data_IF_521463083017
#
_entry.id   IF_521463083017
#
_cell.length_a   1.000
_cell.length_b   1.000
_cell.length_c   1.000
_cell.angle_alpha   90.00
_cell.angle_beta   90.00
_cell.angle_gamma   90.00
#
_symmetry.space_group_name_H-M   'P 1'
#
loop_
_entity.id
_entity.type
_entity.pdbx_description
1 polymer ?
#
# COMPACT_ATOMS: atom_id res chain seq x y z
N UNK A 1 -15.58 14.23 -18.89
CA UNK A 1 -15.60 13.16 -19.15
C UNK A 1 -13.50 12.94 -18.59
N UNK A 2 -13.52 11.80 -18.04
CA UNK A 2 -12.35 11.39 -17.58
C UNK A 2 -11.95 10.30 -18.86
N UNK A 3 -10.68 10.58 -19.63
CA UNK A 3 -10.75 9.90 -20.72
C UNK A 3 -9.61 8.38 -20.21
N UNK A 4 -10.04 6.96 -20.83
CA UNK A 4 -9.61 5.93 -20.23
C UNK A 4 -7.59 6.26 -19.73
N UNK A 5 -7.12 6.92 -20.69
CA UNK A 5 -5.70 7.22 -20.54
C UNK A 5 -5.16 8.29 -18.88
N UNK A 6 -6.19 8.77 -18.81
CA UNK A 6 -6.66 10.41 -17.24
C UNK A 6 -5.96 8.43 -16.26
N UNK A 7 -7.61 7.05 -16.30
CA UNK A 7 -7.71 6.63 -15.39
C UNK A 7 -6.21 5.98 -15.55
N UNK A 8 -5.96 5.11 -16.65
CA UNK A 8 -4.79 4.27 -16.23
C UNK A 8 -3.08 4.76 -16.07
N UNK A 9 -3.34 6.53 -16.32
CA UNK A 9 -1.95 6.93 -15.61
C UNK A 9 -2.27 6.76 -14.17
N UNK A 10 -3.67 7.08 -13.84
CA UNK A 10 -3.56 6.78 -12.03
C UNK A 10 -3.59 5.93 -11.76
N UNK A 11 -4.10 4.47 -12.05
CA UNK A 11 -3.21 3.24 -12.07
C UNK A 11 -2.53 3.14 -11.68
N UNK A 12 -1.23 3.34 -12.92
CA UNK A 12 0.15 3.76 -12.50
C UNK A 12 1.02 4.30 -11.65
N UNK A 13 0.13 5.47 -11.28
CA UNK A 13 0.49 5.71 -9.60
C UNK A 13 0.04 5.40 -8.78
N UNK A 14 -0.53 4.42 -8.59
CA UNK A 14 -1.45 3.58 -7.48
C UNK A 14 -0.71 2.78 -7.08
N UNK A 15 -0.19 1.94 -8.72
CA UNK A 15 0.76 0.18 -8.44
C UNK A 15 2.10 0.66 -8.10
N UNK A 16 3.10 2.05 -8.62
CA UNK A 16 4.21 2.54 -8.28
C UNK A 16 4.03 3.16 -6.71
N UNK A 17 2.98 3.29 -5.87
CA UNK A 17 2.74 3.59 -4.57
C UNK A 17 2.67 1.93 -3.72
N UNK A 18 2.15 1.20 -4.24
CA UNK A 18 1.94 0.02 -3.48
C UNK A 18 3.00 -0.74 -3.49
N UNK A 19 4.02 -0.71 -4.52
CA UNK A 19 5.21 -1.35 -4.94
C UNK A 19 6.51 -0.71 -3.63
N UNK A 20 6.56 1.01 -3.96
CA UNK A 20 6.96 1.36 -2.89
C UNK A 20 6.83 1.25 -1.25
N UNK A 21 5.47 0.37 -1.13
CA UNK A 21 5.17 0.42 0.31
C UNK A 21 5.79 -0.90 1.01
N UNK A 22 6.01 -2.33 -0.26
CA UNK A 22 6.56 -3.24 -0.31
C UNK A 22 7.33 -3.26 1.01
N UNK A 23 8.70 -2.89 0.28
CA UNK A 23 10.23 -2.78 0.75
C UNK A 23 9.68 -2.07 2.84
N UNK A 24 8.90 -0.99 2.41
CA UNK A 24 8.68 -0.88 3.79
C UNK A 24 8.23 -1.54 4.81
N UNK A 25 7.13 -2.37 4.68
CA UNK A 25 6.45 -3.28 5.08
C UNK A 25 7.55 -4.67 5.85
N UNK A 26 8.65 -4.91 4.95
CA UNK A 26 8.93 -6.06 4.91
C UNK A 26 10.22 -5.63 5.60
N UNK A 27 11.18 -4.36 5.73
CA UNK A 27 11.82 -3.63 6.79
C UNK A 27 11.06 -3.28 8.01
N UNK A 28 9.68 -3.07 8.30
CA UNK A 28 9.41 -3.15 9.61
C UNK A 28 9.01 -4.14 10.70
N UNK A 29 8.32 -4.97 9.55
CA UNK A 29 8.60 -6.68 10.05
C UNK A 29 10.13 -6.96 10.44
N UNK A 30 11.34 -7.34 10.00
CA UNK A 30 12.72 -7.70 10.06
C UNK A 30 13.09 -6.63 11.55
N UNK A 31 12.20 -5.29 11.99
CA UNK A 31 12.92 -4.69 12.76
C UNK A 31 11.90 -5.15 13.76
N UNK A 32 10.66 -5.12 13.54
CA UNK A 32 10.05 -6.16 14.82
C UNK A 32 10.30 -6.98 15.84
N UNK A 33 10.75 -8.15 14.69
CA UNK A 33 11.28 -9.25 15.09
C UNK A 33 12.85 -9.03 15.50
N UNK A 34 13.82 -8.29 14.88
CA UNK A 34 14.71 -7.95 15.61
C UNK A 34 14.67 -7.53 16.99
N UNK A 35 13.89 -6.75 17.37
CA UNK A 35 13.39 -5.78 18.72
C UNK A 35 13.00 -6.77 19.81
N UNK A 36 12.16 -8.06 18.85
CA UNK A 36 11.29 -9.00 20.04
C UNK A 36 12.62 -10.18 20.51
N UNK A 37 13.22 -10.54 19.27
CA UNK A 37 14.30 -11.45 19.87
C UNK A 37 15.77 -10.58 20.60
N UNK A 38 15.42 -9.21 20.57
CA UNK A 38 16.48 -8.50 21.92
C UNK A 38 15.31 -8.26 23.32
N UNK A 39 14.74 -8.56 23.16
CA UNK A 39 13.39 -8.19 24.45
C UNK A 39 13.33 -6.95 24.54
N UNK A 40 13.69 -5.85 23.61
CA UNK A 40 12.63 -4.36 23.50
C UNK A 40 11.72 -4.15 22.80
N UNK A 41 10.49 -4.60 24.46
CA UNK A 41 8.94 -4.39 24.04
C UNK A 41 8.37 -2.82 23.55
N UNK A 42 9.16 -1.59 23.71
CA UNK A 42 9.51 -0.43 23.75
C UNK A 42 9.32 0.01 22.02
N UNK A 43 10.75 -0.91 21.26
CA UNK A 43 10.90 -1.01 19.81
C UNK A 43 9.58 -2.13 19.40
N UNK A 44 9.38 -2.98 20.03
CA UNK A 44 8.24 -4.16 19.08
C UNK A 44 7.20 -3.07 19.12
N UNK A 45 6.87 -2.79 19.89
CA UNK A 45 5.26 -1.63 20.25
C UNK A 45 5.10 -0.54 19.19
N UNK A 46 6.36 0.04 19.07
CA UNK A 46 6.65 0.84 18.23
C UNK A 46 6.68 0.57 16.58
N UNK A 47 7.37 -0.84 16.03
CA UNK A 47 7.90 -1.07 14.95
C UNK A 47 6.18 -1.42 14.04
N UNK A 48 5.42 -2.41 15.38
CA UNK A 48 3.94 -2.90 15.05
C UNK A 48 3.03 -1.67 14.66
N UNK A 49 3.03 -0.77 15.52
CA UNK A 49 2.34 0.09 14.86
C UNK A 49 2.27 1.16 13.43
N UNK A 50 4.00 1.07 13.45
CA UNK A 50 4.17 1.63 11.75
C UNK A 50 3.77 0.13 10.85
N UNK A 51 3.87 -0.27 10.99
CA UNK A 51 3.46 -1.48 10.31
C UNK A 51 2.11 -1.67 10.11
N UNK A 52 1.11 -1.48 10.95
CA UNK A 52 -0.40 -1.44 10.87
C UNK A 52 -0.53 -0.01 10.14
N UNK A 53 0.20 0.86 9.76
CA UNK A 53 -0.11 2.21 9.42
C UNK A 53 -0.04 1.86 8.06
N UNK A 54 1.33 1.26 7.52
CA UNK A 54 1.40 0.55 6.20
C UNK A 54 0.80 -0.52 5.88
N UNK A 55 0.28 -1.30 6.17
CA UNK A 55 -0.45 -2.34 5.65
C UNK A 55 -2.13 -1.38 5.27
N UNK A 56 -2.71 -0.64 6.47
CA UNK A 56 -3.71 -0.16 6.29
C UNK A 56 -3.65 0.78 5.14
N UNK A 57 -2.45 1.53 4.66
CA UNK A 57 -2.48 2.88 3.85
C UNK A 57 -2.53 1.46 2.37
N UNK A 58 -1.17 0.23 2.20
CA UNK A 58 -1.74 -0.63 0.77
C UNK A 58 -2.84 -0.77 0.60
N UNK A 59 -3.78 -1.37 2.12
CA UNK A 59 -5.32 -1.82 1.65
C UNK A 59 -6.16 -0.12 1.17
N UNK A 60 -5.45 0.83 1.45
CA UNK A 60 -6.44 1.61 0.83
C UNK A 60 -6.06 1.71 -0.14
N UNK A 61 -4.93 1.51 -0.93
CA UNK A 61 -4.26 2.14 -2.33
C UNK A 61 -4.87 1.06 -3.15
N UNK A 62 -5.19 -0.11 -2.82
CA UNK A 62 -5.19 -1.91 -3.58
C UNK A 62 -6.67 -1.45 -3.61
N UNK A 63 -7.67 -0.85 -2.44
CA UNK A 63 -9.34 -0.14 -2.85
C UNK A 63 -8.85 0.64 -3.60
N UNK A 64 -8.52 1.89 -3.92
CA UNK A 64 -8.87 2.73 -5.08
C UNK A 64 -8.33 1.99 -6.36
N UNK A 65 -7.23 1.14 -6.87
CA UNK A 65 -7.27 0.81 -8.04
C UNK A 65 -7.79 -0.25 -8.26
N UNK A 66 -9.17 -1.08 -7.29
CA UNK A 66 -9.61 -1.90 -7.84
C UNK A 66 -10.58 -1.02 -8.68
N UNK A 67 -11.13 0.50 -7.63
CA UNK A 67 -12.15 1.31 -8.36
C UNK A 67 -11.69 1.83 -9.47
N UNK A 68 -10.09 1.85 -9.47
CA UNK A 68 -9.81 2.74 -10.70
C UNK A 68 -10.30 1.53 -12.45
N UNK A 69 -10.06 0.33 -11.74
CA UNK A 69 -10.17 -0.99 -13.05
C UNK A 69 -11.76 -1.04 -13.52
N UNK A 70 -12.26 -0.25 -12.14
CA UNK A 70 -14.00 -0.57 -12.73
C UNK A 70 -14.25 0.31 -13.67
N UNK A 71 -13.96 1.95 -12.78
CA UNK A 71 -13.88 3.03 -13.81
C UNK A 71 -13.47 2.95 -14.95
N UNK A 72 -12.18 2.27 -15.74
CA UNK A 72 -11.60 2.24 -16.85
C UNK A 72 -12.50 1.38 -17.78
N UNK A 73 -13.15 0.11 -17.08
CA UNK A 73 -14.04 -1.18 -17.81
C UNK A 73 -15.24 -0.28 -18.11
N UNK A 74 -15.75 0.37 -17.13
CA UNK A 74 -16.57 1.56 -17.99
C UNK A 74 -16.35 2.49 -18.34
N UNK A 75 -15.59 3.32 -18.84
CA UNK A 75 -15.41 3.97 -19.75
C UNK A 75 -14.50 3.11 -20.74
N UNK A 76 -14.37 2.07 -20.80
CA UNK A 76 -14.20 1.64 -22.23
C UNK A 76 -15.02 1.23 -22.76
N UNK A 77 -16.53 0.67 -22.28
CA UNK A 77 -17.64 0.22 -22.72
C UNK A 77 -18.67 0.93 -23.20
N UNK A 78 -18.13 2.72 -22.72
CA UNK A 78 -19.78 3.73 -22.56
C UNK A 78 -19.42 4.13 -23.73
#
# INVERSE_FOLDING_TARGET
MGTVEAVESEIARVNAAIEALEPKIEKAEGKAEAAENAGNTEAVQRWFTELQQLRKKEEQLRKKEEQLREEKARLQFA
#
